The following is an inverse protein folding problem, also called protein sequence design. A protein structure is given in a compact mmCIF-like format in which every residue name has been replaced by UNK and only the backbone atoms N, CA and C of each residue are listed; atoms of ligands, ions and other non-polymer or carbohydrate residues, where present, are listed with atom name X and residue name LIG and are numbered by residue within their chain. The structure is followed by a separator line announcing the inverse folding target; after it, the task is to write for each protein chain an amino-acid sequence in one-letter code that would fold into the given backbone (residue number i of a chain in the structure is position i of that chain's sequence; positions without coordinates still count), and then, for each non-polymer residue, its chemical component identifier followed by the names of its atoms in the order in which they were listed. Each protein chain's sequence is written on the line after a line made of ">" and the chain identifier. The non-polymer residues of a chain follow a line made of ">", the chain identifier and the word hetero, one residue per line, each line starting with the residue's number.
data_IF_792746062128
#
_entry.id   IF_792746062128
#
_cell.length_a   1.000
_cell.length_b   1.000
_cell.length_c   1.000
_cell.angle_alpha   90.00
_cell.angle_beta   90.00
_cell.angle_gamma   90.00
#
_symmetry.space_group_name_H-M   'P 1'
#
loop_
_entity.id
_entity.type
_entity.pdbx_description
1 polymer ?
#
# COMPACT_ATOMS: atom_id res chain seq x y z
N UNK A 1 -1.17 23.67 5.48
CA UNK A 1 -0.88 24.05 4.34
C UNK A 1 -1.77 24.98 3.00
N UNK A 2 -2.52 23.95 3.03
CA UNK A 2 -4.15 24.73 2.05
C UNK A 2 -4.17 26.24 2.47
N UNK A 3 -4.12 26.53 3.58
CA UNK A 3 -5.16 27.54 4.42
C UNK A 3 -3.97 28.32 3.52
N UNK A 4 -2.67 28.47 4.15
CA UNK A 4 -1.68 29.42 3.73
C UNK A 4 -1.52 29.30 2.17
N UNK A 5 -2.05 28.64 1.47
CA UNK A 5 -1.72 29.01 -0.29
C UNK A 5 -0.68 28.16 -0.92
N UNK A 6 0.46 27.29 -0.28
CA UNK A 6 1.23 26.74 0.04
C UNK A 6 0.87 25.39 -1.08
N UNK A 7 -0.33 24.82 -1.23
CA UNK A 7 -0.79 23.79 -2.00
C UNK A 7 -1.22 23.89 -3.17
N UNK A 8 -1.02 25.44 -3.87
CA UNK A 8 -1.62 25.72 -5.40
C UNK A 8 -0.70 25.53 -5.95
N UNK A 9 -1.01 25.53 -7.34
CA UNK A 9 -0.30 24.99 -8.37
C UNK A 9 -0.43 25.92 -9.79
N UNK A 10 -1.03 26.61 -9.42
CA UNK A 10 -0.55 28.27 -10.45
C UNK A 10 0.56 29.16 -9.62
N UNK A 11 0.57 29.88 -10.75
CA UNK A 11 2.31 30.77 -10.73
C UNK A 11 1.50 32.15 -9.89
N UNK A 12 2.26 32.30 -8.94
CA UNK A 12 2.18 33.68 -8.62
C UNK A 12 3.91 34.72 -8.92
N UNK A 13 3.65 36.07 -8.92
CA UNK A 13 5.09 36.45 -9.03
C UNK A 13 5.61 37.09 -7.62
N UNK A 14 6.39 36.77 -6.98
CA UNK A 14 7.57 36.93 -5.91
C UNK A 14 8.51 37.75 -6.19
N UNK A 15 8.49 38.73 -6.26
CA UNK A 15 9.08 39.74 -6.37
C UNK A 15 10.10 39.35 -7.93
N UNK A 16 8.90 39.60 -8.78
CA UNK A 16 9.37 39.40 -10.42
C UNK A 16 10.31 38.10 -10.27
N UNK A 17 10.06 37.23 -9.67
CA UNK A 17 10.67 35.73 -9.95
C UNK A 17 9.10 35.05 -10.01
N UNK A 18 8.62 34.10 -10.93
CA UNK A 18 7.44 33.21 -11.21
C UNK A 18 8.12 31.97 -10.55
N UNK A 19 6.88 31.57 -9.29
CA UNK A 19 6.95 30.48 -8.93
C UNK A 19 5.86 29.93 -8.42
N UNK A 20 5.58 28.80 -7.98
CA UNK A 20 4.57 27.48 -8.26
C UNK A 20 4.88 27.25 -6.83
N UNK A 21 3.50 27.21 -5.70
CA UNK A 21 3.49 27.56 -4.67
C UNK A 21 4.15 26.30 -3.80
N UNK A 22 3.44 25.23 -4.66
CA UNK A 22 3.24 23.77 -4.16
C UNK A 22 4.84 23.08 -5.23
N UNK A 23 5.64 23.65 -6.15
CA UNK A 23 6.87 23.02 -6.06
C UNK A 23 7.61 23.64 -5.34
N UNK A 24 7.36 24.96 -4.74
CA UNK A 24 8.74 25.60 -3.62
C UNK A 24 8.11 24.41 -2.36
N UNK A 25 7.20 24.13 -2.26
CA UNK A 25 7.43 23.52 -0.79
C UNK A 25 7.83 22.46 -0.93
N UNK A 26 7.67 21.42 -2.22
CA UNK A 26 8.25 20.50 -2.38
C UNK A 26 9.69 20.31 -2.51
N UNK A 27 10.36 21.66 -2.47
CA UNK A 27 11.77 21.83 -2.75
C UNK A 27 11.94 21.93 -1.36
N UNK A 28 11.37 22.59 -0.30
CA UNK A 28 12.01 22.77 1.14
C UNK A 28 11.24 21.30 2.33
N UNK A 29 10.66 21.19 1.57
CA UNK A 29 10.09 19.90 2.19
C UNK A 29 11.76 18.39 2.49
N UNK A 30 11.48 17.61 3.85
CA UNK A 30 12.51 16.72 3.64
C UNK A 30 12.14 15.69 2.35
N UNK A 31 13.47 15.29 2.13
CA UNK A 31 13.57 14.26 0.71
C UNK A 31 12.47 12.54 1.65
N UNK A 32 11.70 12.55 0.60
CA UNK A 32 10.66 11.25 1.37
C UNK A 32 11.76 10.20 1.53
N UNK A 33 13.05 9.92 0.88
CA UNK A 33 13.57 8.91 1.18
C UNK A 33 14.19 9.01 2.19
N UNK A 34 14.57 10.14 3.21
CA UNK A 34 15.29 10.35 3.95
C UNK A 34 15.19 9.86 5.30
N UNK A 35 13.24 9.98 5.22
CA UNK A 35 12.76 9.60 5.92
C UNK A 35 12.54 8.37 6.58
N UNK A 36 12.91 7.72 5.89
CA UNK A 36 12.48 6.36 6.05
C UNK A 36 13.85 5.91 7.52
N UNK A 37 14.42 6.23 7.50
CA UNK A 37 15.83 5.90 8.85
C UNK A 37 15.32 6.10 10.45
N UNK A 38 14.70 7.11 10.55
CA UNK A 38 13.78 7.43 11.73
C UNK A 38 12.13 6.99 11.62
N UNK A 39 11.48 6.31 10.71
CA UNK A 39 10.39 6.48 10.94
C UNK A 39 9.68 4.92 11.49
N UNK A 40 9.02 5.26 12.16
CA UNK A 40 8.73 4.71 13.58
C UNK A 40 7.18 4.20 12.89
N UNK A 41 6.46 3.21 13.54
CA UNK A 41 5.01 2.59 13.22
C UNK A 41 4.35 1.54 12.71
N UNK A 42 3.41 1.38 12.14
CA UNK A 42 3.23 0.30 11.40
C UNK A 42 1.88 0.41 10.51
N UNK A 43 1.92 0.51 9.03
CA UNK A 43 0.76 -0.02 8.42
C UNK A 43 -0.08 -1.07 8.61
N UNK A 44 -1.78 -0.71 8.56
CA UNK A 44 -2.23 -1.92 8.64
C UNK A 44 -3.51 -1.45 7.14
N UNK A 45 -3.26 -2.71 6.77
CA UNK A 45 -4.15 -2.77 5.48
C UNK A 45 -5.00 -3.90 5.55
N UNK A 46 -6.22 -3.62 4.69
CA UNK A 46 -7.29 -4.60 4.90
C UNK A 46 -8.66 -4.56 4.33
N UNK A 47 -9.26 -5.68 4.15
CA UNK A 47 -10.70 -6.02 3.58
C UNK A 47 -11.47 -6.52 4.78
N UNK A 48 -12.16 -5.39 5.03
CA UNK A 48 -13.81 -5.23 6.24
C UNK A 48 -14.75 -6.32 5.23
N UNK A 49 -15.29 -7.81 5.71
CA UNK A 49 -15.76 -7.80 4.66
C UNK A 49 -17.07 -8.86 5.44
N UNK A 50 -18.73 -8.25 4.40
CA UNK A 50 -19.79 -8.41 4.76
C UNK A 50 -20.33 -9.54 3.71
N UNK A 51 -20.96 -10.85 3.95
CA UNK A 51 -22.05 -11.19 3.67
C UNK A 51 -22.69 -12.22 3.84
N UNK A 52 -23.26 -13.46 2.84
CA UNK A 52 -23.79 -14.36 3.13
C UNK A 52 -23.27 -15.84 2.89
N UNK A 53 -23.27 -16.73 3.81
CA UNK A 53 -22.86 -18.19 3.63
C UNK A 53 -23.46 -19.32 4.44
N UNK A 54 -23.49 -20.54 3.73
CA UNK A 54 -24.67 -21.24 4.39
C UNK A 54 -26.04 -20.76 4.75
N UNK A 55 -26.51 -19.48 4.00
CA UNK A 55 -27.85 -18.67 4.63
C UNK A 55 -28.04 -18.30 5.87
N UNK A 56 -26.48 -18.05 6.57
CA UNK A 56 -26.38 -17.03 7.47
C UNK A 56 -25.75 -16.02 7.14
N UNK A 57 -25.91 -14.54 8.02
CA UNK A 57 -24.94 -13.49 8.00
C UNK A 57 -23.94 -13.94 7.94
N UNK A 58 -21.89 -13.75 7.86
CA UNK A 58 -20.94 -13.39 8.57
C UNK A 58 -20.18 -11.94 7.83
N UNK A 59 -19.88 -11.84 9.12
CA UNK A 59 -18.01 -11.11 8.60
C UNK A 59 -16.99 -11.51 8.39
N UNK A 60 -15.80 -10.88 7.97
CA UNK A 60 -14.50 -11.56 7.54
C UNK A 60 -13.96 -10.41 7.76
N UNK A 61 -12.78 -10.33 8.11
CA UNK A 61 -11.83 -9.44 7.67
C UNK A 61 -10.17 -9.98 7.74
N UNK A 62 -10.00 -9.64 6.47
CA UNK A 62 -8.41 -9.68 6.14
C UNK A 62 -7.56 -8.70 6.17
N UNK A 63 -6.13 -9.10 7.01
CA UNK A 63 -5.27 -8.01 6.87
C UNK A 63 -4.07 -8.11 7.28
N UNK A 64 -3.05 -7.13 6.35
CA UNK A 64 -1.67 -7.30 6.77
C UNK A 64 -1.23 -6.35 7.68
N UNK A 65 -0.22 -6.35 8.68
CA UNK A 65 0.37 -5.41 9.50
C UNK A 65 1.73 -5.13 9.06
N UNK A 66 2.25 -3.84 8.38
CA UNK A 66 3.89 -4.02 7.92
C UNK A 66 4.48 -3.05 9.16
N UNK A 67 5.94 -3.08 9.65
CA UNK A 67 6.37 -2.33 10.48
C UNK A 67 7.56 -1.93 9.31
N UNK A 68 7.43 -0.19 9.30
CA UNK A 68 8.04 0.59 9.02
C UNK A 68 9.65 0.20 9.21
N UNK A 69 10.12 -0.14 10.27
CA UNK A 69 11.67 -0.36 10.63
C UNK A 69 11.94 -1.14 10.26
N UNK A 70 10.57 -2.80 9.96
CA UNK A 70 11.58 -4.00 9.52
C UNK A 70 11.95 -3.67 8.14
N UNK A 71 10.55 -3.46 7.54
CA UNK A 71 10.95 -3.20 5.96
C UNK A 71 11.69 -2.62 5.59
N UNK A 72 12.62 -1.04 6.23
CA UNK A 72 13.57 -0.57 6.28
C UNK A 72 14.98 -0.92 6.25
N UNK A 73 14.78 -2.13 7.15
CA UNK A 73 16.05 -3.08 7.52
C UNK A 73 16.16 -3.73 6.76
N UNK A 74 15.54 -4.70 5.82
CA UNK A 74 15.07 -5.26 4.88
C UNK A 74 15.67 -4.68 3.55
N UNK A 75 14.97 -3.53 3.19
CA UNK A 75 14.96 -2.49 1.46
C UNK A 75 15.46 -1.83 1.57
N UNK A 76 15.96 -1.05 2.50
CA UNK A 76 15.81 0.57 2.71
C UNK A 76 14.67 1.25 2.34
N UNK A 77 13.84 0.98 2.48
CA UNK A 77 12.42 1.65 2.28
C UNK A 77 11.24 1.42 3.07
N UNK A 78 10.61 2.10 3.42
CA UNK A 78 9.22 2.39 4.90
C UNK A 78 8.32 1.14 4.01
N UNK A 79 7.57 1.04 5.13
CA UNK A 79 6.09 0.03 4.80
C UNK A 79 5.30 0.37 3.71
N UNK A 80 5.15 1.68 3.12
CA UNK A 80 4.42 1.77 2.50
C UNK A 80 4.87 1.38 0.98
N UNK A 81 5.89 1.92 0.48
CA UNK A 81 7.22 1.65 -0.64
C UNK A 81 6.86 -0.67 -1.18
N UNK A 82 7.06 -0.87 0.49
CA UNK A 82 7.03 -2.48 0.53
C UNK A 82 5.98 -3.08 0.64
N UNK A 83 4.94 -2.32 1.05
CA UNK A 83 3.88 -3.34 0.75
C UNK A 83 2.94 -2.64 -0.78
N UNK A 84 3.64 -2.44 -1.36
CA UNK A 84 3.41 -1.92 -2.86
C UNK A 84 4.68 -3.07 -3.59
N UNK A 85 5.90 -2.69 -2.90
CA UNK A 85 6.88 -3.59 -3.81
C UNK A 85 6.48 -5.40 -3.97
N UNK A 86 6.38 -5.68 -2.57
CA UNK A 86 5.81 -7.38 -2.43
C UNK A 86 4.72 -7.80 -3.31
N UNK A 87 4.14 -7.07 -3.61
CA UNK A 87 2.83 -7.81 -4.34
C UNK A 87 3.14 -7.73 -5.83
N UNK A 88 3.76 -6.51 -6.38
CA UNK A 88 4.09 -6.57 -7.30
C UNK A 88 5.21 -7.92 -7.97
N UNK A 89 6.42 -7.96 -7.35
CA UNK A 89 7.27 -9.05 -7.45
C UNK A 89 6.29 -10.18 -7.13
N UNK A 90 5.46 -10.58 -6.38
CA UNK A 90 4.66 -11.67 -6.35
C UNK A 90 4.04 -11.94 -7.55
N UNK A 91 3.65 -10.82 -7.98
CA UNK A 91 2.44 -11.03 -9.31
C UNK A 91 3.33 -11.22 -10.51
N UNK A 92 4.01 -10.75 -10.66
CA UNK A 92 5.55 -11.15 -11.56
C UNK A 92 5.77 -12.53 -11.35
N UNK A 93 6.26 -12.93 -10.31
CA UNK A 93 6.33 -14.29 -9.66
C UNK A 93 5.11 -15.53 -10.59
N UNK A 94 3.89 -15.20 -10.17
CA UNK A 94 2.75 -15.70 -10.91
C UNK A 94 2.64 -16.15 -11.43
N UNK A 95 3.05 -14.79 -13.20
CA UNK A 95 2.84 -14.70 -14.45
C UNK A 95 4.18 -15.28 -14.67
N UNK A 96 5.40 -15.99 -14.56
CA UNK A 96 6.58 -16.39 -14.45
C UNK A 96 6.65 -17.97 -14.31
N UNK A 97 5.97 -18.09 -13.40
CA UNK A 97 5.30 -19.91 -13.16
C UNK A 97 4.31 -19.98 -13.64
N UNK A 98 3.79 -19.33 -14.66
CA UNK A 98 2.90 -19.66 -15.43
C UNK A 98 1.18 -19.93 -14.57
N UNK A 99 1.36 -19.45 -13.55
CA UNK A 99 0.08 -19.55 -12.26
C UNK A 99 -1.08 -18.79 -13.04
N UNK A 100 -0.56 -17.40 -13.04
CA UNK A 100 -1.35 -16.34 -13.35
C UNK A 100 -0.61 -15.80 -15.14
N UNK A 101 -1.32 -17.11 -16.14
CA UNK A 101 -0.89 -16.71 -17.09
C UNK A 101 -2.27 -16.80 -18.27
N UNK A 102 -2.75 -16.09 -18.51
CA UNK A 102 -4.18 -15.99 -19.67
C UNK A 102 -3.99 -15.06 -20.44
N UNK A 103 -4.17 -15.38 -21.96
CA UNK A 103 -4.10 -14.31 -22.97
C UNK A 103 -5.29 -13.25 -22.59
N UNK A 104 -4.81 -11.68 -22.71
CA UNK A 104 -5.95 -10.62 -22.58
C UNK A 104 -5.09 -9.72 -21.44
N UNK A 105 -6.73 -8.75 -20.63
CA UNK A 105 -6.25 -7.93 -19.74
C UNK A 105 -6.89 -8.33 -18.55
N UNK A 106 -6.41 -8.44 -17.16
CA UNK A 106 -6.77 -9.26 -16.13
C UNK A 106 -6.58 -8.53 -14.77
N UNK A 107 -7.66 -8.18 -14.35
CA UNK A 107 -7.12 -8.08 -12.68
C UNK A 107 -6.96 -8.87 -11.66
N UNK A 108 -6.46 -8.56 -10.52
CA UNK A 108 -6.46 -9.74 -9.40
C UNK A 108 -6.97 -10.67 -9.17
N UNK A 109 -8.02 -10.56 -9.10
CA UNK A 109 -9.47 -11.31 -8.40
C UNK A 109 -9.78 -12.40 -9.15
N UNK A 110 -9.44 -12.09 -10.33
CA UNK A 110 -10.09 -13.06 -11.85
C UNK A 110 -8.87 -13.99 -12.27
N UNK A 111 -8.30 -14.29 -11.23
CA UNK A 111 -7.37 -15.91 -10.65
C UNK A 111 -7.66 -16.04 -9.27
N UNK A 112 -7.05 -17.31 -9.44
CA UNK A 112 -6.86 -17.99 -8.55
C UNK A 112 -5.96 -17.29 -7.49
N UNK A 113 -6.64 -16.79 -5.73
CA UNK A 113 -5.64 -16.22 -5.04
C UNK A 113 -4.60 -16.95 -4.30
N UNK A 114 -4.82 -18.70 -4.04
CA UNK A 114 -4.24 -19.26 -3.23
C UNK A 114 -2.85 -19.17 -3.29
N UNK A 115 -1.95 -19.29 -4.50
CA UNK A 115 -0.45 -19.31 -4.29
C UNK A 115 -0.01 -18.13 -4.31
N UNK A 116 -0.78 -16.68 -4.59
CA UNK A 116 -0.28 -15.48 -3.99
C UNK A 116 -0.59 -15.05 -2.72
N UNK A 117 -1.46 -15.70 -1.87
CA UNK A 117 -1.85 -15.35 -0.67
C UNK A 117 -0.50 -16.27 0.24
N UNK A 118 -0.25 -17.49 -0.36
CA UNK A 118 0.77 -18.03 0.26
C UNK A 118 2.72 -17.59 0.08
N UNK A 119 2.63 -16.62 -0.98
CA UNK A 119 3.60 -16.52 -1.29
C UNK A 119 3.72 -14.95 -0.48
N UNK A 120 3.08 -14.10 -0.15
CA UNK A 120 2.72 -12.85 0.96
C UNK A 120 3.24 -13.17 2.07
N UNK A 121 2.97 -14.98 2.56
CA UNK A 121 3.11 -15.33 3.71
C UNK A 121 4.88 -15.18 3.98
N UNK A 122 5.27 -16.20 2.68
CA UNK A 122 6.59 -15.81 2.23
C UNK A 122 7.52 -15.00 1.99
N UNK A 123 7.06 -13.66 1.53
CA UNK A 123 8.02 -12.54 1.25
C UNK A 123 7.91 -11.61 2.30
N UNK A 124 7.52 -11.59 3.19
CA UNK A 124 7.65 -10.26 4.01
C UNK A 124 6.24 -9.73 4.45
N UNK A 125 4.90 -9.99 3.81
CA UNK A 125 3.59 -9.86 4.15
C UNK A 125 2.46 -10.74 4.73
N UNK A 126 3.27 -11.53 6.09
CA UNK A 126 1.93 -11.99 6.59
C UNK A 126 0.66 -11.48 6.72
N UNK A 127 -0.50 -12.15 6.13
CA UNK A 127 -1.58 -12.14 6.55
C UNK A 127 -2.39 -12.62 7.24
N UNK A 128 -3.19 -11.66 8.14
CA UNK A 128 -4.35 -12.14 9.12
C UNK A 128 -5.89 -12.23 8.67
N UNK A 129 -6.52 -13.54 9.66
CA UNK A 129 -8.07 -13.11 9.78
C UNK A 129 -8.68 -13.46 10.96
N UNK A 130 -10.13 -12.89 10.85
CA UNK A 130 -10.91 -12.78 11.66
C UNK A 130 -11.96 -13.01 11.12
N UNK A 131 -12.64 -14.31 11.81
CA UNK A 131 -14.10 -14.45 11.20
C UNK A 131 -15.17 -14.31 11.83
N UNK A 132 -16.02 -14.15 11.59
CA UNK A 132 -17.56 -13.58 12.43
C UNK A 132 -16.75 -12.16 13.76
N UNK A 133 -15.87 -11.33 13.45
CA UNK A 133 -15.85 -10.43 14.18
C UNK A 133 -16.70 -9.59 14.58
N UNK A 134 -16.88 -8.21 15.19
CA UNK A 134 -17.57 -7.34 14.72
C UNK A 134 -16.65 -5.99 14.30
N UNK A 135 -16.88 -5.77 13.07
CA UNK A 135 -16.63 -5.02 12.05
C UNK A 135 -17.02 -3.29 12.16
N UNK A 136 -17.54 -2.93 12.49
CA UNK A 136 -18.15 -1.63 13.03
C UNK A 136 -18.01 -1.33 14.26
N UNK A 137 -17.18 -1.00 15.04
CA UNK A 137 -16.30 -0.16 16.15
C UNK A 137 -15.81 1.06 15.57
#
# INVERSE_FOLDING_TARGET
>A
IQNIGMARIDEIDYNGVKIVPLQFLKAVLPNPQDLGENYEGETSIGCRIRGVKDGKERTYYVYNNCSHQEAYKETGMQGVSYTTGVPAMIGAMMFLQGLWKRPGVWNVEEFDPDPFMEQLNKQGLPWHEVFDGDLEL
#
